data_IF_271912968190
#
_entry.id   IF_271912968190
#
_cell.length_a   1.000
_cell.length_b   1.000
_cell.length_c   1.000
_cell.angle_alpha   90.00
_cell.angle_beta   90.00
_cell.angle_gamma   90.00
#
_symmetry.space_group_name_H-M   'P 1'
#
loop_
_entity.id
_entity.type
_entity.pdbx_description
1 polymer ?
#
# COMPACT_ATOMS: atom_id res chain seq x y z
N UNK A 1 7.36 2.72 8.44
CA UNK A 1 7.67 1.34 7.98
C UNK A 1 6.29 0.46 6.77
N UNK A 2 6.96 -0.28 6.26
CA UNK A 2 5.48 -0.45 5.24
C UNK A 2 4.00 -0.97 6.17
N UNK A 3 2.99 -0.25 6.16
CA UNK A 3 1.67 -0.81 6.62
C UNK A 3 0.54 -1.47 5.37
N UNK A 4 -0.24 -2.03 5.92
CA UNK A 4 -1.22 -2.71 5.33
C UNK A 4 -2.74 -1.98 5.68
N UNK A 5 -3.73 -2.14 4.54
CA UNK A 5 -4.92 -1.71 4.59
C UNK A 5 -5.74 -2.70 4.19
N UNK A 6 -6.88 -3.11 4.46
CA UNK A 6 -7.70 -3.56 3.81
C UNK A 6 -9.39 -2.94 3.93
N UNK A 7 -9.88 -4.14 2.93
CA UNK A 7 -11.59 -3.55 2.99
C UNK A 7 -12.49 -4.71 3.22
N UNK A 8 -13.13 -5.09 3.56
CA UNK A 8 -14.52 -6.41 3.05
C UNK A 8 -15.73 -6.17 3.67
N UNK A 9 -16.36 -6.54 2.74
CA UNK A 9 -17.62 -7.19 3.01
C UNK A 9 -18.29 -7.82 3.58
N UNK A 10 -18.20 -9.10 3.23
CA UNK A 10 -18.50 -10.43 3.93
C UNK A 10 -17.76 -11.04 4.71
N UNK A 11 -16.55 -10.56 4.93
CA UNK A 11 -15.54 -10.88 6.17
C UNK A 11 -14.39 -11.79 5.43
N UNK A 12 -14.12 -12.11 4.06
CA UNK A 12 -13.83 -13.50 3.23
C UNK A 12 -11.90 -13.02 3.38
N UNK A 13 -12.18 -11.01 3.14
CA UNK A 13 -10.52 -10.39 3.10
C UNK A 13 -10.24 -10.62 4.57
N UNK A 14 -10.70 -10.23 5.56
CA UNK A 14 -10.82 -10.68 7.20
C UNK A 14 -9.99 -11.64 7.93
N UNK A 15 -10.82 -12.87 7.45
CA UNK A 15 -10.53 -14.02 7.31
C UNK A 15 -9.04 -14.46 6.72
N UNK A 16 -8.61 -13.89 5.53
CA UNK A 16 -7.31 -13.77 5.00
C UNK A 16 -6.47 -13.00 5.86
N UNK A 17 -6.60 -11.67 5.93
CA UNK A 17 -5.91 -11.09 6.83
C UNK A 17 -5.65 -11.86 8.26
N UNK A 18 -6.49 -12.67 9.00
CA UNK A 18 -6.63 -12.97 10.30
C UNK A 18 -5.37 -14.45 9.71
N UNK A 19 -5.80 -14.79 8.97
CA UNK A 19 -4.25 -16.12 8.55
C UNK A 19 -2.89 -15.74 8.70
N UNK A 20 -3.19 -14.25 7.79
CA UNK A 20 -1.21 -13.64 7.88
C UNK A 20 -1.40 -13.28 8.88
N UNK A 21 -1.94 -12.91 10.28
CA UNK A 21 -1.38 -12.42 11.76
C UNK A 21 -0.54 -10.83 11.35
N UNK A 22 -0.43 -10.53 9.89
CA UNK A 22 -0.31 -9.14 9.99
C UNK A 22 -1.05 -8.19 10.31
N UNK A 23 -0.72 -7.14 11.32
CA UNK A 23 -1.00 -5.79 11.96
C UNK A 23 -1.81 -5.20 9.95
N UNK A 24 -3.00 -5.16 10.00
CA UNK A 24 -3.24 -4.29 9.17
C UNK A 24 -4.90 -3.17 9.88
N UNK A 25 -5.13 -2.17 8.97
CA UNK A 25 -5.51 -0.94 9.15
C UNK A 25 -6.88 -1.38 8.91
N UNK A 26 -8.48 -1.69 8.94
CA UNK A 26 -9.61 -1.93 8.12
C UNK A 26 -10.37 -1.01 8.39
N UNK A 27 -10.55 -0.21 6.89
CA UNK A 27 -11.45 0.53 6.45
C UNK A 27 -12.89 -0.10 6.40
N UNK A 28 -13.80 0.77 7.05
CA UNK A 28 -14.82 0.90 7.47
C UNK A 28 -15.84 1.79 7.23
N UNK A 29 -16.73 1.34 6.22
CA UNK A 29 -17.80 2.40 5.54
C UNK A 29 -18.53 3.55 6.41
N UNK A 30 -18.16 3.54 7.88
CA UNK A 30 -18.77 4.16 8.85
C UNK A 30 -17.95 5.95 8.83
N UNK A 31 -16.46 5.34 8.91
CA UNK A 31 -15.64 6.50 8.92
C UNK A 31 -14.21 5.53 7.65
N UNK A 32 -14.77 5.89 6.66
CA UNK A 32 -13.81 5.48 5.50
C UNK A 32 -12.15 6.78 5.34
N UNK A 33 -12.28 7.50 6.23
CA UNK A 33 -11.01 8.77 6.14
C UNK A 33 -10.52 8.28 6.97
N UNK A 34 -9.10 7.38 6.89
CA UNK A 34 -7.87 7.49 7.27
C UNK A 34 -6.73 7.67 6.99
N UNK A 35 -6.00 8.15 7.63
CA UNK A 35 -4.83 8.98 7.13
C UNK A 35 -3.38 7.98 7.41
N UNK A 36 -3.12 7.00 6.10
CA UNK A 36 -1.77 6.18 6.63
C UNK A 36 -0.35 6.40 7.00
N UNK A 37 -0.22 7.45 6.84
CA UNK A 37 0.61 8.53 7.06
C UNK A 37 2.51 7.73 6.67
N UNK A 38 2.34 6.09 6.31
CA UNK A 38 3.23 5.32 5.60
C UNK A 38 3.04 4.82 4.33
N UNK A 39 4.03 4.48 3.41
CA UNK A 39 3.59 3.88 2.42
C UNK A 39 2.95 2.01 3.20
N UNK A 40 2.05 2.11 2.05
CA UNK A 40 1.48 0.45 2.29
C UNK A 40 1.04 0.25 1.22
N UNK A 41 0.50 -1.53 1.41
CA UNK A 41 -0.23 -2.29 0.40
C UNK A 41 -1.50 -2.26 0.82
N UNK A 42 -2.47 -2.64 0.05
CA UNK A 42 -3.97 -2.25 -0.19
C UNK A 42 -4.75 -3.49 -0.35
N UNK A 43 -5.44 -4.72 0.09
CA UNK A 43 -5.75 -5.69 -0.25
C UNK A 43 -7.48 -5.62 0.44
N UNK A 44 -8.31 -6.34 -0.95
CA UNK A 44 -9.30 -5.41 -1.21
C UNK A 44 -10.35 -6.73 -1.87
N UNK A 45 -11.77 -7.13 -1.64
CA UNK A 45 -12.19 -8.19 -2.21
C UNK A 45 -12.74 -7.29 -4.00
N UNK A 46 -13.32 -8.12 -4.62
CA UNK A 46 -13.53 -7.98 -5.80
C UNK A 46 -15.42 -7.62 -5.90
N UNK A 47 -16.03 -6.39 -6.22
CA UNK A 47 -17.07 -5.92 -6.46
C UNK A 47 -17.29 -5.05 -7.13
N UNK A 48 -18.57 -4.49 -7.37
CA UNK A 48 -19.20 -3.36 -8.31
C UNK A 48 -18.68 -1.78 -7.61
N UNK A 49 -18.64 -1.27 -8.23
CA UNK A 49 -17.88 0.34 -8.23
C UNK A 49 -18.39 0.87 -6.97
N UNK A 50 -20.01 0.72 -7.12
CA UNK A 50 -20.99 1.69 -6.28
C UNK A 50 -20.87 0.98 -5.11
N UNK A 51 -19.97 -0.55 -4.98
CA UNK A 51 -19.94 -1.45 -3.20
C UNK A 51 -18.27 -0.50 -2.89
N UNK A 52 -17.39 0.14 -3.40
CA UNK A 52 -16.33 0.47 -3.45
C UNK A 52 -16.16 1.81 -2.91
N UNK A 53 -17.22 2.88 -2.18
CA UNK A 53 -17.02 4.10 -2.31
C UNK A 53 -16.42 4.45 -0.69
N UNK A 54 -16.56 3.30 0.17
CA UNK A 54 -15.28 4.00 1.49
C UNK A 54 -13.92 3.74 1.00
N UNK A 55 -13.56 2.66 -0.35
CA UNK A 55 -12.39 2.24 -0.75
C UNK A 55 -11.61 3.73 -1.49
N UNK A 56 -12.71 4.07 -2.13
CA UNK A 56 -12.23 5.35 -3.08
C UNK A 56 -12.13 6.77 -1.83
N UNK A 57 -12.87 6.88 -1.06
CA UNK A 57 -12.59 7.78 0.35
C UNK A 57 -11.70 7.53 1.04
N UNK A 58 -11.21 6.51 1.65
CA UNK A 58 -10.54 6.39 1.39
C UNK A 58 -8.74 6.33 1.09
N UNK A 59 -8.42 5.82 -0.31
CA UNK A 59 -7.35 6.30 -1.26
C UNK A 59 -7.35 7.89 -1.57
N UNK A 60 -8.63 8.50 -1.84
CA UNK A 60 -8.67 10.15 -1.77
C UNK A 60 -8.54 10.98 -0.83
N UNK A 61 -8.52 10.32 0.53
CA UNK A 61 -7.89 11.31 2.09
C UNK A 61 -6.09 11.29 1.80
N UNK A 62 -5.96 12.75 1.80
CA UNK A 62 -4.45 12.86 2.29
C UNK A 62 -3.37 12.66 1.03
N UNK A 63 -2.67 12.14 1.92
CA UNK A 63 -1.27 11.24 1.13
C UNK A 63 -1.93 9.88 0.40
N UNK A 64 -3.30 9.35 1.16
CA UNK A 64 -3.06 8.01 0.74
C UNK A 64 -2.94 7.37 -0.80
N UNK A 65 -3.61 8.18 -1.08
CA UNK A 65 -2.98 7.96 -3.06
C UNK A 65 -1.78 7.77 -3.60
N UNK A 66 -0.80 8.60 -2.75
CA UNK A 66 0.45 8.74 -3.21
C UNK A 66 1.86 7.59 -1.99
N UNK A 67 1.11 7.44 -1.02
CA UNK A 67 1.52 6.57 -0.18
C UNK A 67 1.27 4.89 -0.48
N UNK A 68 0.28 4.86 -1.31
CA UNK A 68 -0.15 3.12 -2.17
C UNK A 68 1.21 2.44 -2.89
N UNK A 69 1.68 1.79 -2.68
CA UNK A 69 2.95 0.89 -2.99
C UNK A 69 2.51 -0.29 -3.90
N UNK A 70 1.07 -0.77 -4.03
CA UNK A 70 0.43 -1.72 -4.76
C UNK A 70 -1.13 -2.49 -3.99
N UNK A 71 -1.58 -3.59 -4.75
CA UNK A 71 -2.87 -3.96 -4.58
C UNK A 71 -2.63 -5.37 -5.06
N UNK A 72 -3.59 -5.76 -3.22
CA UNK A 72 -3.74 -7.52 -3.39
C UNK A 72 -5.22 -7.88 -3.70
N UNK A 73 -5.59 -8.25 -4.89
CA UNK A 73 -7.03 -8.43 -5.20
C UNK A 73 -7.78 -9.59 -4.82
N UNK A 74 -8.83 -9.64 -3.70
CA UNK A 74 -9.41 -11.09 -3.19
C UNK A 74 -10.38 -11.02 -4.81
N UNK A 75 -10.71 -12.32 -4.82
CA UNK A 75 -11.97 -12.84 -5.58
C UNK A 75 -12.69 -13.95 -5.54
N UNK A 76 -13.03 -14.63 -6.43
CA UNK A 76 -13.67 -15.77 -6.66
C UNK A 76 -13.73 -16.14 -8.31
N UNK A 77 -12.50 -17.04 -8.83
CA UNK A 77 -12.60 -17.43 -10.07
C UNK A 77 -13.36 -18.06 -10.93
N UNK A 78 -14.89 -18.49 -10.16
CA UNK A 78 -15.73 -18.34 -11.24
C UNK A 78 -16.77 -17.68 -11.74
N UNK A 79 -15.97 -15.79 -11.47
CA UNK A 79 -16.44 -15.01 -12.07
C UNK A 79 -15.09 -14.84 -13.74
N UNK A 80 -14.37 -15.56 -14.07
CA UNK A 80 -13.56 -15.84 -14.97
C UNK A 80 -12.48 -14.07 -15.31
N UNK A 81 -12.82 -13.16 -16.05
CA UNK A 81 -12.15 -12.10 -16.58
C UNK A 81 -12.38 -11.67 -14.90
N UNK A 82 -13.61 -11.37 -14.27
CA UNK A 82 -13.99 -10.07 -13.35
C UNK A 82 -13.55 -10.95 -11.99
N UNK A 83 -12.32 -11.89 -12.10
CA UNK A 83 -11.18 -12.49 -10.90
C UNK A 83 -10.27 -10.87 -10.70
N UNK A 84 -10.62 -10.33 -9.32
CA UNK A 84 -9.36 -9.27 -8.87
C UNK A 84 -9.67 -8.20 -9.36
N UNK A 85 -11.25 -8.01 -9.86
CA UNK A 85 -11.52 -6.64 -10.80
C UNK A 85 -11.57 -5.27 -10.52
N UNK A 86 -11.50 -5.51 -9.02
CA UNK A 86 -11.56 -3.96 -8.02
C UNK A 86 -10.33 -3.91 -8.21
N UNK A 87 -9.18 -4.53 -7.63
CA UNK A 87 -7.75 -4.66 -7.79
C UNK A 87 -7.50 -3.81 -9.31
N UNK A 88 -7.54 -4.49 -10.45
CA UNK A 88 -7.34 -4.46 -11.71
C UNK A 88 -7.82 -2.87 -12.02
N UNK A 89 -8.89 -2.96 -11.71
CA UNK A 89 -9.35 -1.35 -11.72
C UNK A 89 -8.75 0.02 -11.31
N UNK A 90 -8.60 -0.37 -9.80
CA UNK A 90 -7.72 0.81 -9.60
C UNK A 90 -6.20 0.70 -9.99
N UNK A 91 -5.76 -0.65 -10.28
CA UNK A 91 -3.97 -0.78 -10.65
C UNK A 91 -4.06 0.26 -11.89
N UNK A 92 -4.84 0.05 -12.92
CA UNK A 92 -5.44 1.13 -14.19
C UNK A 92 -5.19 2.54 -13.93
N UNK A 93 -6.47 3.09 -12.92
CA UNK A 93 -6.53 4.25 -12.35
C UNK A 93 -5.55 4.97 -11.65
N UNK A 94 -4.67 4.43 -11.14
CA UNK A 94 -3.47 5.04 -10.00
C UNK A 94 -2.29 4.69 -10.85
N UNK A 95 -2.43 3.88 -11.56
CA UNK A 95 -1.11 3.20 -12.04
C UNK A 95 0.16 2.81 -10.68
N UNK A 96 -0.64 1.86 -10.39
CA UNK A 96 0.04 1.26 -9.32
C UNK A 96 -0.44 -0.36 -9.37
N UNK A 97 1.46 -1.56 -9.35
CA UNK A 97 1.11 -2.86 -9.35
C UNK A 97 0.06 -3.60 -8.58
N UNK A 98 -0.28 -4.34 -9.53
CA UNK A 98 -1.19 -5.47 -8.70
C UNK A 98 -0.14 -6.56 -8.16
N UNK A 99 0.38 -7.05 -7.01
CA UNK A 99 1.03 -6.81 -6.14
C UNK A 99 0.91 -9.30 -6.47
N UNK A 100 -0.35 -9.13 -6.13
CA UNK A 100 -0.99 -10.42 -5.62
C UNK A 100 -2.43 -10.88 -6.30
N UNK A 101 -3.32 -11.92 -6.33
CA UNK A 101 -4.20 -11.99 -6.72
C UNK A 101 -4.90 -13.47 -5.77
N UNK A 102 -5.46 -13.12 -5.51
CA UNK A 102 -6.08 -14.78 -4.51
C UNK A 102 -7.45 -14.93 -4.54
N UNK A 103 -7.75 -16.30 -4.11
CA UNK A 103 -9.16 -16.55 -4.27
C UNK A 103 -10.32 -16.71 -2.53
N UNK A 104 -11.19 -16.33 -2.32
CA UNK A 104 -11.89 -15.68 -1.65
C UNK A 104 -10.71 -15.44 0.23
N UNK A 105 -10.98 -16.74 1.18
CA UNK A 105 -9.82 -16.26 1.96
C UNK A 105 -8.79 -17.09 2.21
N UNK A 106 -8.45 -17.11 0.81
CA UNK A 106 -6.86 -18.00 0.08
C UNK A 106 -6.21 -18.67 1.54
N UNK A 107 -5.60 -19.78 0.69
CA UNK A 107 -5.05 -20.97 1.25
C UNK A 107 -3.42 -20.60 1.75
N UNK A 108 -2.96 -21.19 2.19
CA UNK A 108 -1.79 -21.58 3.26
C UNK A 108 -0.73 -20.73 2.31
N UNK A 109 -0.77 -21.37 0.78
CA UNK A 109 0.30 -20.55 -0.35
C UNK A 109 0.18 -19.09 -0.47
N UNK A 110 -1.43 -18.98 -0.49
CA UNK A 110 -1.88 -17.63 -0.35
C UNK A 110 -1.13 -16.66 0.73
N UNK A 111 -1.13 -17.22 1.99
CA UNK A 111 -0.61 -16.46 3.10
C UNK A 111 1.01 -16.33 3.05
N UNK A 112 1.74 -17.51 2.90
CA UNK A 112 2.91 -17.55 2.69
C UNK A 112 3.25 -16.26 1.11
N UNK A 113 2.89 -16.22 0.41
CA UNK A 113 3.25 -15.33 -0.88
C UNK A 113 2.94 -13.45 -0.28
N UNK A 114 1.83 -13.89 0.32
CA UNK A 114 1.45 -12.37 0.48
C UNK A 114 2.67 -11.75 2.11
N UNK A 115 3.02 -12.91 2.72
CA UNK A 115 3.70 -12.35 3.67
C UNK A 115 5.66 -12.11 3.49
N UNK A 116 5.52 -12.97 2.08
CA UNK A 116 7.03 -12.56 1.39
C UNK A 116 7.06 -11.26 0.53
N UNK A 117 6.07 -11.05 0.25
CA UNK A 117 5.50 -9.58 -0.54
C UNK A 117 5.45 -8.39 0.57
N UNK A 118 5.23 -8.77 1.75
CA UNK A 118 5.13 -7.48 2.54
C UNK A 118 6.60 -7.36 3.29
N UNK A 119 7.48 -8.34 3.47
CA UNK A 119 8.91 -8.52 3.98
C UNK A 119 9.80 -8.31 3.10
N UNK A 120 9.31 -8.22 1.86
CA UNK A 120 10.06 -7.63 0.71
C UNK A 120 9.94 -6.14 0.38
N UNK A 121 8.64 -5.53 0.48
CA UNK A 121 8.53 -4.30 0.55
C UNK A 121 9.27 -3.64 1.50
N UNK A 122 8.73 -4.15 2.52
CA UNK A 122 9.93 -3.58 3.93
C UNK A 122 11.66 -3.53 3.77
N UNK A 123 11.63 -4.37 3.27
CA UNK A 123 13.32 -4.25 3.27
C UNK A 123 13.69 -3.26 1.81
N UNK A 124 12.89 -3.07 1.13
CA UNK A 124 12.91 -2.15 -0.18
C UNK A 124 12.75 -0.65 0.55
N UNK A 125 12.13 -0.56 1.42
CA UNK A 125 11.86 0.91 2.11
C UNK A 125 12.88 1.21 2.65
N UNK A 126 13.58 0.16 3.58
CA UNK A 126 14.97 0.19 4.47
C UNK A 126 15.99 0.59 3.53
N UNK A 127 16.25 -0.04 2.79
CA UNK A 127 17.15 0.66 1.57
C UNK A 127 16.92 1.41 1.36
N UNK A 128 16.04 2.50 0.50
CA UNK A 128 15.66 3.49 0.06
C UNK A 128 15.90 4.98 0.79
N UNK A 129 15.62 4.18 2.33
CA UNK A 129 16.05 5.05 3.44
C UNK A 129 17.34 5.35 3.78
N UNK A 130 18.50 4.32 3.58
CA UNK A 130 19.55 4.64 3.29
C UNK A 130 20.25 5.30 2.71
N UNK A 131 20.10 5.31 1.19
CA UNK A 131 20.31 5.75 0.20
C UNK A 131 20.01 7.15 0.12
N UNK A 132 18.99 7.97 0.97
CA UNK A 132 19.00 9.19 1.55
C UNK A 132 20.62 9.43 1.47
N UNK A 133 21.27 10.81 1.58
CA UNK A 133 22.47 11.28 2.02
C UNK A 133 21.62 11.41 3.54
N UNK A 134 22.31 11.14 4.30
CA UNK A 134 22.57 11.43 5.71
C UNK A 134 23.05 12.51 5.90
N UNK A 135 21.80 13.43 6.31
CA UNK A 135 21.88 14.74 7.06
C UNK A 135 23.06 14.33 8.16
N UNK A 136 24.00 14.79 8.23
CA UNK A 136 24.70 14.28 9.23
C UNK A 136 24.76 15.82 10.08
N UNK A 137 24.21 15.00 11.12
CA UNK A 137 24.22 16.71 12.03
C UNK A 137 25.14 17.13 12.69
N UNK A 138 26.07 16.64 12.69
CA UNK A 138 27.68 16.78 12.53
C UNK A 138 28.76 17.57 11.59
N UNK A 139 28.02 18.21 11.00
CA UNK A 139 28.80 18.77 9.59
C UNK A 139 28.17 20.33 9.84
N UNK A 140 27.17 20.69 10.60
CA UNK A 140 26.74 22.00 10.90
C UNK A 140 27.98 23.08 10.72
N UNK A 141 28.91 22.71 11.25
CA UNK A 141 30.15 23.61 11.34
C UNK A 141 31.35 23.41 10.64
N UNK A 142 31.36 23.70 9.13
CA UNK A 142 32.60 23.58 8.31
C UNK A 142 32.24 25.29 7.31
N UNK A 143 32.67 25.56 7.64
CA UNK A 143 32.86 27.06 7.09
C UNK A 143 33.48 27.04 5.40
N UNK A 144 33.05 26.15 4.30
CA UNK A 144 33.63 25.96 2.83
C UNK A 144 32.42 26.47 1.82
N UNK A 145 31.41 27.14 2.13
CA UNK A 145 30.87 27.64 1.14
C UNK A 145 30.10 29.23 1.63
N UNK A 146 31.05 29.71 2.09
CA UNK A 146 30.95 31.21 2.03
C UNK A 146 31.39 31.77 0.76
N UNK A 147 32.24 31.31 -0.06
CA UNK A 147 33.21 31.33 -1.43
C UNK A 147 32.41 31.45 -2.83
N UNK A 148 31.39 31.19 -3.10
CA UNK A 148 30.57 31.34 -3.84
C UNK A 148 29.87 31.63 -4.28
N UNK A 149 29.26 32.93 -3.59
CA UNK A 149 28.39 33.57 -4.14
C UNK A 149 28.95 35.93 -4.06
N UNK A 150 30.31 35.23 -4.27
CA UNK A 150 31.12 36.93 -4.76
C UNK A 150 31.92 37.20 -5.70
N UNK A 151 32.13 36.77 -6.84
CA UNK A 151 32.31 37.07 -7.84
C UNK A 151 31.69 36.57 -9.46
N UNK A 152 30.90 37.32 -9.74
CA UNK A 152 30.67 38.05 -11.11
C UNK A 152 29.88 38.69 -11.06
N UNK A 153 30.05 39.60 -12.14
CA UNK A 153 29.17 40.79 -12.11
C UNK A 153 28.04 40.67 -12.80
#
# INVERSE_FOLDING_TARGET
MVKIAFYTITGQTQRFIDKTGLNAHRIEDAHPQYQMNDKYILILPSYQDFMMDSVVDFLTYKDNKKNLLGLIGCGNRNFNDLFGQTAKKISVTLHVPILYLLELSGNSTDVKNVRQIVMEARKKEKGAQKDLPIQNPALSNISFLSDFRQKNE
#
